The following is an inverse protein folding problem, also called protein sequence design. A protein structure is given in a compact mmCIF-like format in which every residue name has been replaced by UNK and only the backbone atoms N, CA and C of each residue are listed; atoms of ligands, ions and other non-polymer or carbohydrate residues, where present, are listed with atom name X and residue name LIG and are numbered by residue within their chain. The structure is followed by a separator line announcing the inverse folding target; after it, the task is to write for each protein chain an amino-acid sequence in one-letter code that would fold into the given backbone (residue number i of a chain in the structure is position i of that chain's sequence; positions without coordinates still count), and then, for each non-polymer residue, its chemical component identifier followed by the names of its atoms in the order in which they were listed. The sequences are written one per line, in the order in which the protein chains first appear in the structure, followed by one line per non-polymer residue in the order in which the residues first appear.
data_IF_989488772046
#
_entry.id   IF_989488772046
#
_cell.length_a   1.000
_cell.length_b   1.000
_cell.length_c   1.000
_cell.angle_alpha   90.00
_cell.angle_beta   90.00
_cell.angle_gamma   90.00
#
_symmetry.space_group_name_H-M   'P 1'
#
loop_
_entity.id
_entity.type
_entity.pdbx_description
1 polymer ?
#
# COMPACT_ATOMS: atom_id res chain seq x y z
N UNK A 1 -34.96 25.89 13.94
CA UNK A 1 -35.80 24.89 12.81
C UNK A 1 -34.85 24.52 11.86
N UNK A 2 -34.04 23.44 12.21
CA UNK A 2 -32.87 22.16 11.80
C UNK A 2 -33.20 21.81 11.26
N UNK A 3 -34.04 21.54 10.02
CA UNK A 3 -34.33 20.13 9.27
C UNK A 3 -32.98 20.20 7.91
N UNK A 4 -32.14 19.34 8.49
CA UNK A 4 -31.56 18.67 6.98
C UNK A 4 -30.89 17.48 7.78
N UNK A 5 -30.97 16.47 7.18
CA UNK A 5 -30.48 15.06 7.14
C UNK A 5 -30.32 14.21 8.13
N UNK A 6 -31.08 13.13 8.79
CA UNK A 6 -30.50 12.39 9.99
C UNK A 6 -29.55 11.03 9.27
N UNK A 7 -28.38 11.60 9.37
CA UNK A 7 -27.50 10.71 8.96
C UNK A 7 -26.89 10.20 10.58
N UNK A 8 -27.01 8.87 10.69
CA UNK A 8 -26.03 8.45 11.88
C UNK A 8 -24.78 8.93 11.95
N UNK A 9 -24.20 9.50 12.94
CA UNK A 9 -22.59 10.28 13.15
C UNK A 9 -22.04 9.51 13.27
N UNK A 10 -22.01 8.15 13.09
CA UNK A 10 -21.16 6.85 13.33
C UNK A 10 -21.14 6.73 11.59
N UNK A 11 -22.12 6.24 10.65
CA UNK A 11 -22.26 6.00 9.91
C UNK A 11 -21.19 6.98 8.71
N UNK A 12 -21.74 8.22 9.02
CA UNK A 12 -21.05 9.07 8.59
C UNK A 12 -19.47 9.79 8.62
N UNK A 13 -19.33 9.16 10.20
CA UNK A 13 -17.37 8.95 10.20
C UNK A 13 -16.53 8.07 9.55
N UNK A 14 -17.51 6.64 9.65
CA UNK A 14 -16.99 5.50 8.97
C UNK A 14 -16.89 5.27 6.94
N UNK A 15 -17.85 6.13 7.04
CA UNK A 15 -18.22 6.90 5.66
C UNK A 15 -16.74 7.47 5.33
N UNK A 16 -16.56 8.83 6.01
CA UNK A 16 -15.64 9.46 5.53
C UNK A 16 -13.89 8.99 5.78
N UNK A 17 -13.69 8.22 6.39
CA UNK A 17 -12.87 7.04 6.66
C UNK A 17 -12.72 6.55 5.45
N UNK A 18 -13.31 5.54 5.00
CA UNK A 18 -13.73 4.82 3.49
C UNK A 18 -13.12 5.89 2.56
N UNK A 19 -13.46 7.36 2.34
CA UNK A 19 -13.62 8.09 1.10
C UNK A 19 -12.02 8.67 1.51
N UNK A 20 -11.90 8.65 2.88
CA UNK A 20 -10.20 9.25 2.98
C UNK A 20 -9.33 8.23 2.33
N UNK A 21 -9.63 6.94 2.69
CA UNK A 21 -8.67 5.79 2.36
C UNK A 21 -8.67 5.73 0.26
N UNK A 22 -9.64 6.05 0.07
CA UNK A 22 -9.94 5.82 -1.63
C UNK A 22 -8.90 7.38 -1.86
N UNK A 23 -9.05 8.28 -1.40
CA UNK A 23 -7.98 9.79 -1.91
C UNK A 23 -6.65 9.80 -1.67
N UNK A 24 -6.47 8.73 -0.04
CA UNK A 24 -5.23 8.20 0.21
C UNK A 24 -4.37 7.42 -0.91
N UNK A 25 -5.42 6.51 -1.34
CA UNK A 25 -4.44 5.54 -2.38
C UNK A 25 -4.67 6.17 -4.14
N UNK A 26 -5.23 7.41 -3.85
CA UNK A 26 -5.11 8.12 -5.05
C UNK A 26 -3.93 9.46 -5.27
N UNK A 27 -3.57 9.46 -4.23
CA UNK A 27 -2.50 10.42 -3.50
C UNK A 27 -3.24 12.01 -4.11
N UNK A 28 -4.63 11.91 -3.80
CA UNK A 28 -5.09 13.09 -3.87
C UNK A 28 -5.32 13.73 -2.54
N UNK A 29 -4.31 14.90 -2.36
CA UNK A 29 -4.33 15.63 -1.02
C UNK A 29 -4.80 16.61 -0.83
N UNK A 30 -5.50 17.23 -1.66
CA UNK A 30 -6.59 18.36 -1.61
C UNK A 30 -7.59 17.47 -1.35
N UNK A 31 -8.38 16.45 -1.37
CA UNK A 31 -9.32 15.83 -1.37
C UNK A 31 -9.47 15.08 0.12
N UNK A 32 -8.24 14.55 0.74
CA UNK A 32 -7.57 14.11 1.83
C UNK A 32 -7.56 15.90 3.01
N UNK A 33 -7.34 16.32 2.60
CA UNK A 33 -7.32 17.91 3.44
C UNK A 33 -8.17 18.56 3.72
N UNK A 34 -9.40 17.90 2.58
CA UNK A 34 -11.00 18.13 2.96
C UNK A 34 -11.61 17.49 3.99
N UNK A 35 -11.14 16.20 4.15
CA UNK A 35 -11.92 14.93 4.53
C UNK A 35 -11.30 14.85 6.31
N UNK A 36 -10.32 15.55 6.40
CA UNK A 36 -9.17 15.19 7.52
C UNK A 36 -10.46 15.83 8.55
N UNK A 37 -10.55 17.00 9.00
CA UNK A 37 -11.55 17.55 9.52
C UNK A 37 -12.63 16.71 9.89
N UNK A 38 -13.25 15.96 9.24
CA UNK A 38 -14.39 15.22 9.28
C UNK A 38 -13.93 13.77 10.24
N UNK A 39 -13.11 13.47 9.69
CA UNK A 39 -12.03 11.77 10.61
C UNK A 39 -11.41 11.89 11.49
N UNK A 40 -10.99 13.33 11.78
CA UNK A 40 -10.43 13.88 13.30
C UNK A 40 -11.44 13.94 14.28
N UNK A 41 -12.42 14.55 13.83
CA UNK A 41 -13.67 14.16 14.78
C UNK A 41 -14.49 13.50 15.15
N UNK A 42 -13.58 12.23 15.44
CA UNK A 42 -14.50 11.16 16.07
C UNK A 42 -15.93 11.64 16.82
N UNK A 43 -16.98 10.53 16.82
CA UNK A 43 -18.28 11.09 17.08
C UNK A 43 -18.29 10.12 18.71
N UNK A 44 -18.65 10.89 19.68
CA UNK A 44 -18.43 10.46 21.48
C UNK A 44 -18.31 8.98 21.75
N UNK A 45 -20.15 8.42 20.62
CA UNK A 45 -20.09 7.04 20.48
C UNK A 45 -19.05 6.41 20.78
N UNK A 46 -18.26 6.41 19.53
CA UNK A 46 -17.15 6.04 19.11
C UNK A 46 -15.60 6.03 20.06
N UNK A 47 -15.75 7.13 20.88
CA UNK A 47 -14.88 7.41 21.82
C UNK A 47 -14.85 6.99 22.74
N UNK A 48 -15.53 6.65 23.50
CA UNK A 48 -16.21 5.99 24.74
C UNK A 48 -16.82 4.33 24.81
N UNK A 49 -16.13 4.28 23.29
CA UNK A 49 -16.32 2.45 22.90
C UNK A 49 -14.88 1.84 23.35
N UNK A 50 -15.05 0.85 23.96
CA UNK A 50 -14.13 -0.20 23.88
C UNK A 50 -13.33 -1.03 22.88
N UNK A 51 -14.16 -0.58 21.29
CA UNK A 51 -13.71 -1.07 20.45
C UNK A 51 -12.13 -0.28 19.76
N UNK A 52 -11.11 -0.88 19.82
CA UNK A 52 -9.98 -0.01 19.13
C UNK A 52 -9.89 0.08 17.66
N UNK A 53 -10.72 -0.47 16.91
CA UNK A 53 -11.14 -0.28 14.84
C UNK A 53 -11.18 1.34 15.01
N UNK A 54 -11.96 2.08 15.40
CA UNK A 54 -11.86 3.44 14.94
C UNK A 54 -10.62 3.91 15.43
N UNK A 55 -9.72 3.74 16.41
CA UNK A 55 -8.79 4.39 17.31
C UNK A 55 -7.76 4.24 15.72
N UNK A 56 -7.94 2.89 15.77
CA UNK A 56 -6.58 2.08 14.55
C UNK A 56 -6.61 3.16 13.48
N UNK A 57 -8.19 3.34 12.94
CA UNK A 57 -8.27 3.82 11.58
C UNK A 57 -8.03 5.27 11.71
N UNK A 58 -8.39 6.50 12.99
CA UNK A 58 -8.18 7.54 12.82
C UNK A 58 -6.18 7.64 12.87
N UNK A 59 -5.19 6.73 13.80
CA UNK A 59 -4.16 7.43 13.82
C UNK A 59 -3.71 6.94 12.44
N UNK A 60 -3.80 5.12 11.40
CA UNK A 60 -3.54 5.39 10.26
C UNK A 60 -3.84 6.41 9.50
N UNK A 61 -4.65 7.52 9.76
CA UNK A 61 -5.09 8.71 9.03
C UNK A 61 -3.85 9.47 9.23
N UNK A 62 -3.48 9.85 10.56
CA UNK A 62 -2.58 11.06 11.03
C UNK A 62 -1.67 10.61 10.26
N UNK A 63 -0.97 9.11 10.26
CA UNK A 63 0.18 8.74 9.28
C UNK A 63 0.28 9.37 7.84
N UNK A 64 -1.10 8.91 7.18
CA UNK A 64 -0.83 9.45 5.62
C UNK A 64 -0.64 10.81 5.52
N UNK A 65 -1.28 11.67 6.31
CA UNK A 65 -1.39 12.59 6.66
C UNK A 65 -0.39 13.46 6.59
N UNK A 66 0.80 13.07 7.76
CA UNK A 66 2.29 13.76 8.25
C UNK A 66 2.99 12.84 6.90
N UNK A 67 3.03 11.96 6.08
CA UNK A 67 3.86 11.80 5.71
C UNK A 67 4.96 12.47 4.38
N UNK A 68 6.09 12.56 4.86
CA UNK A 68 7.25 13.39 4.74
C UNK A 68 7.32 14.23 5.25
N UNK A 69 6.97 14.80 6.62
CA UNK A 69 6.68 15.53 7.48
C UNK A 69 7.20 14.81 8.75
N UNK A 70 8.58 14.63 8.65
CA UNK A 70 9.16 13.99 10.23
C UNK A 70 9.25 12.54 10.57
N UNK A 71 9.50 12.42 11.55
CA UNK A 71 9.83 11.17 12.38
C UNK A 71 8.29 10.84 12.99
N UNK A 72 7.11 11.87 13.47
CA UNK A 72 5.45 11.80 13.21
C UNK A 72 5.33 10.86 12.73
N UNK A 73 5.50 10.88 11.52
CA UNK A 73 4.39 9.83 10.31
C UNK A 73 4.82 8.14 11.22
N UNK A 74 5.88 7.38 11.37
CA UNK A 74 6.32 6.58 12.19
C UNK A 74 5.93 6.00 13.41
N UNK A 75 5.83 7.17 14.11
CA UNK A 75 5.08 7.11 15.27
C UNK A 75 2.79 7.22 15.25
N UNK A 76 3.19 7.49 14.54
CA UNK A 76 1.33 7.66 13.96
C UNK A 76 0.89 6.04 13.48
N UNK A 77 2.01 5.09 12.71
CA UNK A 77 1.97 4.36 11.94
C UNK A 77 1.90 2.92 13.12
N UNK A 78 2.88 3.64 14.04
CA UNK A 78 2.87 2.47 15.44
C UNK A 78 1.87 2.33 16.12
N UNK A 79 1.43 3.61 16.50
CA UNK A 79 -0.09 3.40 17.58
C UNK A 79 -0.79 2.82 16.71
N UNK A 80 -1.07 2.91 15.40
CA UNK A 80 -2.12 2.58 14.41
C UNK A 80 -1.96 0.86 14.24
N UNK A 81 -0.58 0.42 14.45
CA UNK A 81 -0.44 -1.10 14.39
C UNK A 81 -0.87 -1.66 15.88
N UNK A 82 -0.74 -0.96 16.79
CA UNK A 82 -0.89 -1.32 18.27
C UNK A 82 -2.31 -1.39 18.12
N UNK A 83 -3.43 -0.53 18.25
CA UNK A 83 -4.86 -0.24 17.95
C UNK A 83 -5.44 -1.81 17.11
N UNK A 84 -4.91 -1.81 16.01
CA UNK A 84 -5.20 -2.67 14.93
C UNK A 84 -4.72 -4.39 15.14
N UNK A 85 -3.73 -4.60 16.47
CA UNK A 85 -3.50 -5.88 16.95
C UNK A 85 -4.51 -6.36 17.81
N UNK A 86 -4.60 -5.03 18.80
CA UNK A 86 -6.16 -5.45 19.35
C UNK A 86 -7.08 -5.54 19.05
N UNK A 87 -7.24 -4.71 17.92
CA UNK A 87 -8.67 -5.23 17.48
C UNK A 87 -8.87 -6.58 17.01
N UNK A 88 -7.72 -7.68 16.40
CA UNK A 88 -7.38 -8.92 16.33
C UNK A 88 -7.56 -9.95 17.58
N UNK A 89 -7.07 -9.64 19.05
CA UNK A 89 -6.93 -9.87 20.24
C UNK A 89 -7.65 -9.81 20.90
N UNK A 90 -9.52 -9.29 20.76
CA UNK A 90 -10.46 -9.49 21.26
C UNK A 90 -11.08 -11.09 21.15
N UNK A 91 -11.75 -11.91 22.57
CA UNK A 91 -12.84 -12.95 22.75
C UNK A 91 -13.88 -13.03 21.50
N UNK A 92 -14.01 -11.87 21.32
CA UNK A 92 -15.24 -12.01 20.27
C UNK A 92 -15.04 -12.27 18.56
N UNK A 93 -15.78 -12.67 17.73
CA UNK A 93 -15.57 -13.22 16.40
C UNK A 93 -16.11 -11.71 15.81
N UNK A 94 -14.69 -11.08 15.29
CA UNK A 94 -15.00 -9.79 14.55
C UNK A 94 -16.22 -10.02 13.28
N UNK A 95 -17.31 -9.22 13.13
CA UNK A 95 -18.02 -8.88 11.47
C UNK A 95 -17.10 -8.86 10.52
N UNK A 96 -18.19 -9.27 9.55
CA UNK A 96 -17.42 -9.29 7.83
C UNK A 96 -16.83 -7.85 7.63
N UNK A 97 -17.87 -6.21 8.29
CA UNK A 97 -17.37 -5.50 8.27
C UNK A 97 -15.94 -5.13 8.52
N UNK A 98 -16.08 -5.48 10.35
CA UNK A 98 -14.90 -5.18 11.15
C UNK A 98 -13.25 -5.40 10.40
N UNK A 99 -13.88 -6.62 9.79
CA UNK A 99 -12.38 -7.57 9.03
C UNK A 99 -12.24 -7.11 7.78
N UNK A 100 -12.91 -6.41 6.94
CA UNK A 100 -12.82 -5.76 5.80
C UNK A 100 -12.35 -4.63 6.47
N UNK A 101 -12.91 -3.92 7.61
CA UNK A 101 -12.28 -2.58 8.07
C UNK A 101 -10.47 -2.85 8.43
N UNK A 102 -10.43 -4.12 9.10
CA UNK A 102 -9.27 -4.37 9.72
C UNK A 102 -7.78 -4.73 8.50
N UNK A 103 -8.31 -5.10 7.45
CA UNK A 103 -7.80 -5.43 5.98
C UNK A 103 -7.16 -4.30 5.42
N UNK A 104 -8.09 -3.66 5.00
CA UNK A 104 -8.37 -1.96 4.38
C UNK A 104 -7.35 -1.43 5.45
N UNK A 105 -6.94 -1.21 6.72
CA UNK A 105 -6.16 -0.63 7.85
C UNK A 105 -5.16 -0.91 7.97
N UNK A 106 -4.98 -2.47 7.75
CA UNK A 106 -3.30 -2.82 7.88
C UNK A 106 -3.00 -3.15 6.55
N UNK A 107 -3.50 -3.14 5.14
CA UNK A 107 -2.96 -2.52 3.86
C UNK A 107 -2.16 -1.05 3.43
N UNK A 108 -3.21 -0.06 4.05
CA UNK A 108 -2.78 1.28 4.39
C UNK A 108 -1.79 1.92 5.10
N UNK A 109 -1.12 1.07 6.46
CA UNK A 109 -0.39 1.07 7.00
C UNK A 109 1.12 0.63 6.42
N UNK A 110 0.86 -0.46 5.72
CA UNK A 110 1.59 -1.69 4.63
C UNK A 110 2.26 -0.32 3.65
N UNK A 111 1.14 0.20 3.02
CA UNK A 111 1.76 1.35 1.52
C UNK A 111 2.18 2.34 2.50
N UNK A 112 1.93 3.24 3.64
CA UNK A 112 2.06 4.12 4.15
C UNK A 112 3.77 4.37 4.50
N UNK A 113 4.24 3.07 5.51
CA UNK A 113 5.04 2.93 5.54
C UNK A 113 6.32 2.81 3.84
N UNK A 114 5.66 2.42 3.06
CA UNK A 114 6.25 1.63 1.89
C UNK A 114 6.64 3.16 1.07
N UNK A 115 5.84 4.43 1.37
CA UNK A 115 6.28 5.67 0.43
C UNK A 115 6.65 6.41 1.83
N UNK A 116 6.98 5.94 3.15
CA UNK A 116 8.08 6.46 3.78
C UNK A 116 9.32 6.60 3.42
N UNK A 117 9.38 5.33 3.51
CA UNK A 117 10.66 4.56 3.11
C UNK A 117 11.44 5.25 1.33
N UNK A 118 9.89 4.99 0.71
CA UNK A 118 10.73 5.80 -0.92
C UNK A 118 10.98 6.82 -0.75
N UNK A 119 10.53 8.16 -0.13
CA UNK A 119 10.63 9.27 -0.16
C UNK A 119 11.87 9.47 0.69
N UNK A 120 12.47 8.48 1.85
CA UNK A 120 13.53 8.32 2.61
C UNK A 120 14.81 8.36 1.32
N UNK A 121 14.49 7.67 0.38
CA UNK A 121 15.45 6.79 -0.70
C UNK A 121 15.63 7.64 -1.55
N UNK A 122 14.67 8.64 -1.87
CA UNK A 122 14.85 9.61 -2.77
C UNK A 122 15.40 11.27 -2.39
N UNK A 123 15.42 11.46 -0.94
CA UNK A 123 15.73 12.63 -0.06
C UNK A 123 17.06 12.70 0.03
N UNK A 124 17.97 10.99 0.17
CA UNK A 124 19.40 11.35 -0.38
C UNK A 124 20.29 11.55 -1.15
N UNK A 125 21.40 12.28 -1.27
CA UNK A 125 22.02 13.00 -2.07
C UNK A 125 22.78 11.79 -2.74
N UNK A 126 23.41 11.74 -4.40
CA UNK A 126 23.18 10.84 -5.39
C UNK A 126 25.09 10.27 -4.42
N UNK A 127 25.71 11.02 -4.25
CA UNK A 127 26.92 10.65 -3.39
C UNK A 127 27.29 9.71 -1.91
N UNK A 128 26.02 9.51 -1.17
CA UNK A 128 25.80 8.92 -0.24
C UNK A 128 25.15 7.51 -0.64
N UNK A 129 25.98 6.70 0.08
CA UNK A 129 25.23 5.18 0.19
C UNK A 129 23.94 5.33 0.20
N UNK A 130 23.33 4.30 -0.77
CA UNK A 130 21.80 4.57 -0.77
C UNK A 130 21.39 4.39 0.92
N UNK A 131 19.82 4.70 0.76
CA UNK A 131 19.46 4.88 2.06
C UNK A 131 18.87 3.45 2.22
N UNK A 132 19.24 2.72 3.72
CA UNK A 132 19.13 1.59 4.01
C UNK A 132 17.86 1.70 5.39
N UNK A 133 16.77 1.03 5.17
CA UNK A 133 15.86 1.61 6.48
C UNK A 133 16.37 0.77 7.68
N UNK A 134 15.93 1.73 8.55
CA UNK A 134 16.37 1.54 10.02
C UNK A 134 15.93 0.64 10.63
N UNK A 135 16.25 0.06 12.24
CA UNK A 135 15.87 -1.21 12.35
C UNK A 135 14.35 -0.80 12.86
N UNK A 136 13.91 0.13 13.24
CA UNK A 136 12.44 0.88 13.78
C UNK A 136 11.41 0.68 12.51
N UNK A 137 11.85 1.51 11.44
CA UNK A 137 11.04 1.43 10.25
C UNK A 137 10.79 -0.32 9.98
N UNK A 138 11.98 -1.33 10.18
CA UNK A 138 11.49 -2.67 9.78
C UNK A 138 10.76 -3.54 10.45
N UNK A 139 11.22 -3.14 11.70
CA UNK A 139 10.33 -3.23 13.07
C UNK A 139 8.69 -3.51 12.77
N UNK A 140 8.32 -1.92 12.49
CA UNK A 140 7.17 -1.43 12.29
C UNK A 140 6.24 -2.53 11.06
N UNK A 141 7.08 -2.61 10.33
CA UNK A 141 6.86 -2.77 8.80
C UNK A 141 6.55 -4.40 9.39
N UNK A 142 7.81 -5.32 9.51
CA UNK A 142 7.08 -6.48 10.40
C UNK A 142 6.00 -6.83 10.77
N UNK A 143 5.41 -6.07 11.76
CA UNK A 143 4.76 -6.68 12.36
C UNK A 143 3.19 -6.23 11.82
N UNK A 144 2.99 -5.26 11.39
CA UNK A 144 2.08 -4.57 10.34
C UNK A 144 1.72 -6.07 9.09
N UNK A 145 3.04 -6.52 8.98
CA UNK A 145 3.12 -7.81 7.59
C UNK A 145 2.40 -8.95 8.42
N UNK A 146 3.27 -9.25 9.51
CA UNK A 146 2.54 -10.67 10.18
C UNK A 146 1.07 -10.10 10.80
N UNK A 147 0.82 -9.01 10.24
CA UNK A 147 -0.66 -8.95 11.02
C UNK A 147 -1.74 -9.18 9.66
N UNK A 148 -1.17 -8.86 8.71
CA UNK A 148 -1.73 -8.70 6.93
C UNK A 148 -1.96 -10.50 6.93
N UNK A 149 -0.85 -10.81 6.94
CA UNK A 149 -1.11 -12.80 6.85
C UNK A 149 -1.68 -13.48 7.51
N UNK A 150 -2.17 -12.65 8.77
CA UNK A 150 -2.92 -13.46 9.92
C UNK A 150 -4.79 -12.86 8.94
N UNK A 151 -4.20 -12.35 8.46
CA UNK A 151 -5.70 -11.42 8.22
C UNK A 151 -6.39 -12.24 6.75
N UNK A 152 -5.09 -12.38 6.01
CA UNK A 152 -4.92 -13.52 4.63
C UNK A 152 -5.37 -14.40 4.98
N UNK A 153 -5.23 -15.42 6.17
CA UNK A 153 -5.58 -16.63 6.22
C UNK A 153 -6.81 -17.62 5.52
N UNK A 154 -8.06 -16.86 6.02
CA UNK A 154 -9.07 -16.79 5.60
C UNK A 154 -9.78 -16.35 4.46
N UNK A 155 -8.84 -15.94 3.37
CA UNK A 155 -8.87 -15.61 2.05
C UNK A 155 -8.12 -15.73 1.41
N UNK A 156 -8.27 -16.05 0.18
CA UNK A 156 -7.10 -17.20 -0.65
C UNK A 156 -6.58 -15.75 -1.54
N UNK A 157 -7.73 -14.71 -2.25
CA UNK A 157 -7.52 -13.54 -2.72
C UNK A 157 -6.05 -12.93 -1.78
N UNK A 158 -6.41 -12.00 -0.76
CA UNK A 158 -5.76 -11.28 0.13
C UNK A 158 -4.15 -11.66 0.38
N UNK A 159 -4.33 -13.13 -0.30
CA UNK A 159 -2.61 -13.64 -0.28
C UNK A 159 -1.63 -12.83 -1.37
N UNK A 160 -2.11 -12.24 -2.25
CA UNK A 160 -1.63 -11.37 -3.14
C UNK A 160 -1.06 -10.02 -2.57
N UNK A 161 -1.73 -9.30 -1.69
CA UNK A 161 -1.06 -8.17 -1.02
C UNK A 161 0.04 -8.69 -0.05
N UNK A 162 -0.06 -9.95 0.81
CA UNK A 162 0.83 -10.58 1.35
C UNK A 162 2.30 -10.61 0.72
N UNK A 163 2.22 -11.29 -0.72
CA UNK A 163 3.47 -11.35 -1.38
C UNK A 163 4.26 -9.85 -2.05
N UNK A 164 3.24 -8.92 -2.46
CA UNK A 164 3.75 -7.56 -2.62
C UNK A 164 4.41 -7.09 -1.58
N UNK A 165 3.52 -7.10 -0.06
CA UNK A 165 4.20 -6.12 0.74
C UNK A 165 5.20 -7.31 1.94
N UNK A 166 5.49 -8.31 1.15
CA UNK A 166 6.56 -9.20 1.50
C UNK A 166 7.65 -8.96 0.84
N UNK A 167 7.32 -8.54 -0.71
CA UNK A 167 8.61 -8.13 -1.83
C UNK A 167 9.07 -6.72 -1.11
N UNK A 168 8.14 -5.89 -1.09
CA UNK A 168 9.03 -4.76 -0.10
C UNK A 168 9.30 -4.96 1.22
N UNK A 169 9.23 -5.56 2.20
CA UNK A 169 10.05 -6.05 3.31
C UNK A 169 11.77 -6.46 2.69
N UNK A 170 11.73 -7.17 2.08
CA UNK A 170 12.92 -7.72 1.11
C UNK A 170 13.82 -6.58 0.87
N UNK A 171 12.98 -6.03 -0.34
CA UNK A 171 13.76 -4.75 -0.70
C UNK A 171 14.01 -3.57 0.35
N UNK A 172 13.23 -3.11 1.38
CA UNK A 172 13.54 -2.67 2.51
C UNK A 172 15.21 -3.28 3.64
N UNK A 173 14.85 -4.73 3.62
CA UNK A 173 16.23 -4.87 3.91
C UNK A 173 17.03 -4.85 3.19
N UNK A 174 17.20 -4.78 1.55
CA UNK A 174 18.34 -5.43 0.85
C UNK A 174 18.63 -7.07 0.67
N UNK A 175 17.69 -7.90 0.69
CA UNK A 175 17.92 -8.64 0.57
C UNK A 175 18.02 -9.78 -0.57
N UNK A 176 18.33 -10.87 -1.20
CA UNK A 176 18.44 -11.55 -2.33
C UNK A 176 17.81 -11.06 -3.10
N UNK A 177 17.64 -10.68 -4.75
CA UNK A 177 17.21 -9.84 -6.03
C UNK A 177 16.39 -11.51 -6.37
N UNK A 178 16.54 -12.32 -6.25
CA UNK A 178 15.87 -13.66 -7.19
C UNK A 178 14.65 -13.79 -6.28
N UNK A 179 14.93 -13.84 -4.64
CA UNK A 179 13.44 -14.39 -4.26
C UNK A 179 12.30 -12.76 -4.09
N UNK A 180 12.89 -12.12 -4.11
CA UNK A 180 12.21 -10.61 -4.32
C UNK A 180 11.50 -10.67 -5.73
N UNK A 181 11.77 -11.08 -6.65
CA UNK A 181 11.24 -11.02 -8.18
C UNK A 181 10.59 -11.97 -8.18
N UNK A 182 10.55 -13.57 -7.14
CA UNK A 182 9.56 -14.67 -7.50
C UNK A 182 8.27 -14.26 -6.59
N UNK A 183 8.21 -13.16 -5.58
CA UNK A 183 7.31 -12.85 -5.17
C UNK A 183 6.25 -11.81 -6.09
N UNK A 184 7.46 -11.29 -6.56
CA UNK A 184 6.21 -9.73 -7.16
C UNK A 184 6.16 -10.78 -8.70
N UNK A 185 6.71 -11.70 -9.11
CA UNK A 185 6.34 -12.50 -10.74
C UNK A 185 5.01 -12.99 -10.32
N UNK A 186 4.46 -13.40 -9.09
CA UNK A 186 3.25 -13.83 -8.41
C UNK A 186 1.57 -13.04 -8.80
N UNK A 187 2.14 -11.87 -8.66
CA UNK A 187 1.66 -10.52 -8.83
C UNK A 187 1.60 -10.19 -10.62
N UNK A 188 2.55 -10.66 -11.16
CA UNK A 188 2.52 -10.15 -12.78
C UNK A 188 2.18 -11.50 -13.73
N UNK A 189 1.79 -12.44 -13.04
CA UNK A 189 1.41 -13.83 -13.79
C UNK A 189 0.11 -13.64 -14.08
N UNK A 190 -0.37 -12.90 -15.40
CA UNK A 190 -1.83 -13.23 -16.00
C UNK A 190 -1.74 -14.42 -16.26
N UNK A 191 -1.99 -15.61 -15.74
CA UNK A 191 -2.45 -17.07 -16.25
C UNK A 191 -2.53 -17.08 -17.49
N UNK A 192 -2.29 -17.84 -18.58
CA UNK A 192 -2.92 -17.76 -19.87
C UNK A 192 -4.36 -18.73 -19.77
N UNK A 193 -5.00 -18.76 -21.35
CA UNK A 193 -5.93 -19.53 -20.81
C UNK A 193 -5.77 -21.35 -20.34
N UNK A 194 -6.01 -21.62 -19.36
CA UNK A 194 -6.47 -22.70 -19.18
C UNK A 194 -7.08 -23.43 -20.08
N UNK A 195 -6.81 -23.86 -21.00
CA UNK A 195 -7.57 -25.36 -21.99
C UNK A 195 -7.95 -26.51 -20.97
N UNK A 196 -7.92 -26.16 -19.91
CA UNK A 196 -8.53 -27.44 -18.66
C UNK A 196 -9.76 -27.27 -18.43
N UNK A 197 -11.04 -27.69 -19.10
CA UNK A 197 -12.71 -27.36 -18.56
C UNK A 197 -11.76 -28.61 -17.41
N UNK A 198 -11.71 -28.04 -16.21
CA UNK A 198 -12.29 -28.82 -15.00
C UNK A 198 -12.43 -27.45 -13.48
N UNK A 199 -13.95 -28.29 -13.32
CA UNK A 199 -14.31 -27.29 -12.05
C UNK A 199 -13.31 -27.27 -10.75
N UNK A 200 -13.07 -26.04 -10.51
CA UNK A 200 -12.02 -26.44 -8.98
C UNK A 200 -11.40 -24.92 -8.72
N UNK A 201 -11.59 -24.36 -7.95
CA UNK A 201 -11.47 -22.85 -7.51
C UNK A 201 -10.56 -21.95 -8.82
N UNK A 202 -11.53 -20.94 -8.94
CA UNK A 202 -11.09 -19.58 -9.74
C UNK A 202 -10.22 -18.82 -9.04
N UNK A 203 -8.82 -19.34 -9.00
CA UNK A 203 -7.43 -18.89 -8.47
C UNK A 203 -7.91 -17.29 -8.72
N UNK A 204 -7.96 -16.39 -7.87
CA UNK A 204 -8.06 -15.27 -7.91
C UNK A 204 -7.12 -14.30 -8.50
N UNK A 205 -7.56 -13.56 -9.73
CA UNK A 205 -6.05 -12.88 -10.35
C UNK A 205 -6.12 -11.91 -9.57
N UNK A 206 -4.87 -11.42 -9.60
CA UNK A 206 -4.47 -10.01 -8.83
C UNK A 206 -4.71 -8.78 -9.82
N UNK A 207 -5.42 -7.79 -8.60
CA UNK A 207 -6.14 -6.85 -9.26
C UNK A 207 -5.11 -5.90 -10.12
N UNK A 208 -5.70 -5.02 -10.48
CA UNK A 208 -5.12 -3.71 -12.17
C UNK A 208 -3.61 -2.96 -10.83
N UNK A 209 -4.72 -2.46 -9.94
CA UNK A 209 -3.56 -1.64 -8.65
C UNK A 209 -2.07 -2.74 -8.49
N UNK A 210 -2.51 -4.24 -7.76
CA UNK A 210 -1.02 -4.92 -7.30
C UNK A 210 -0.43 -5.47 -8.44
N UNK A 211 -0.93 -5.72 -10.01
CA UNK A 211 0.03 -5.90 -10.84
C UNK A 211 0.84 -4.37 -11.30
N UNK A 212 0.02 -3.32 -11.10
CA UNK A 212 0.94 -1.73 -11.42
C UNK A 212 1.79 -1.75 -10.30
N UNK A 213 1.72 -1.91 -8.82
CA UNK A 213 2.44 -1.62 -8.35
C UNK A 213 3.54 -2.94 -8.11
N UNK A 214 3.24 -3.96 -8.88
CA UNK A 214 4.41 -4.75 -8.36
C UNK A 214 5.64 -4.86 -9.82
N UNK A 215 4.96 -4.44 -10.89
CA UNK A 215 5.75 -3.70 -12.12
C UNK A 215 6.83 -2.23 -11.28
N UNK A 216 5.89 -1.68 -10.89
CA UNK A 216 6.79 -0.21 -10.58
C UNK A 216 7.69 -0.52 -9.29
N UNK A 217 7.61 -1.59 -8.72
CA UNK A 217 8.70 -1.95 -7.65
C UNK A 217 9.55 -2.96 -8.06
N UNK A 218 9.41 -3.81 -8.91
CA UNK A 218 10.56 -4.48 -9.80
C UNK A 218 11.29 -3.94 -11.10
N UNK A 219 10.64 -2.74 -11.39
CA UNK A 219 11.24 -1.57 -12.42
C UNK A 219 12.36 -1.04 -11.45
N UNK A 220 11.85 -0.34 -10.20
CA UNK A 220 12.59 0.47 -9.23
C UNK A 220 13.89 -0.45 -8.96
N UNK A 221 13.43 -1.40 -8.44
CA UNK A 221 14.63 -1.59 -7.53
C UNK A 221 14.82 -2.96 -7.94
N UNK A 222 15.25 -4.05 -9.02
CA UNK A 222 15.52 -5.25 -9.39
C UNK A 222 16.72 -5.06 -9.86
N UNK A 223 17.49 -5.68 -10.41
CA UNK A 223 18.82 -5.57 -11.09
C UNK A 223 18.18 -6.06 -12.40
N UNK A 224 18.82 -5.43 -13.56
CA UNK A 224 18.76 -5.17 -14.88
C UNK A 224 18.49 -7.09 -15.52
N UNK A 225 19.39 -8.06 -15.04
CA UNK A 225 19.70 -8.93 -15.27
C UNK A 225 18.43 -9.83 -15.16
N UNK A 226 17.29 -9.30 -14.19
CA UNK A 226 16.39 -10.16 -13.22
C UNK A 226 15.25 -9.62 -14.20
N UNK A 227 15.50 -8.55 -14.75
CA UNK A 227 13.95 -8.03 -15.65
C UNK A 227 13.80 -8.94 -17.06
N UNK A 228 12.91 -8.34 -17.85
CA UNK A 228 12.75 -8.45 -19.15
C UNK A 228 13.50 -7.65 -19.95
N UNK A 229 14.08 -7.85 -20.73
CA UNK A 229 15.29 -7.16 -21.30
C UNK A 229 15.36 -5.40 -21.11
N UNK A 230 15.81 -4.22 -21.64
CA UNK A 230 15.47 -3.07 -21.57
C UNK A 230 14.11 -2.24 -22.34
N UNK A 231 14.19 -2.90 -23.53
CA UNK A 231 12.82 -2.54 -24.22
C UNK A 231 11.44 -3.08 -23.71
N UNK A 232 11.68 -4.14 -22.82
CA UNK A 232 10.47 -4.96 -22.46
C UNK A 232 9.96 -3.98 -21.05
N UNK A 233 11.04 -3.41 -20.50
CA UNK A 233 11.09 -2.70 -19.08
C UNK A 233 10.54 -1.08 -19.10
N UNK A 234 10.31 -1.03 -20.63
CA UNK A 234 9.61 0.27 -20.75
C UNK A 234 8.47 0.11 -20.86
N UNK A 235 8.20 -0.85 -21.70
CA UNK A 235 6.76 -1.26 -22.31
C UNK A 235 5.94 -1.84 -20.89
N UNK A 236 6.92 -2.19 -19.67
CA UNK A 236 6.21 -2.55 -18.71
C UNK A 236 5.73 -1.48 -17.90
N UNK A 237 6.76 -0.38 -17.15
CA UNK A 237 6.14 0.40 -16.71
C UNK A 237 5.16 1.63 -17.72
N UNK A 238 5.02 1.08 -18.89
CA UNK A 238 4.18 2.01 -19.57
C UNK A 238 2.59 1.17 -18.75
N UNK A 239 2.36 0.16 -19.22
CA UNK A 239 1.37 -0.43 -18.54
C UNK A 239 1.05 -0.12 -17.17
N UNK A 240 2.15 0.08 -16.47
CA UNK A 240 1.76 0.31 -15.15
C UNK A 240 1.17 1.83 -15.02
N UNK A 241 1.96 2.60 -15.78
CA UNK A 241 1.40 4.08 -15.46
C UNK A 241 -0.13 4.50 -16.03
N UNK A 242 -0.20 3.42 -17.38
CA UNK A 242 -1.69 3.44 -17.81
C UNK A 242 -2.74 3.12 -16.71
N UNK A 243 -2.10 1.80 -16.09
CA UNK A 243 -3.40 1.25 -15.09
C UNK A 243 -3.59 2.15 -14.03
N UNK A 244 -2.31 3.16 -13.97
CA UNK A 244 -2.24 3.74 -12.20
C UNK A 244 -3.52 5.19 -12.83
N UNK A 245 -2.87 5.52 -13.76
CA UNK A 245 -3.85 6.99 -14.71
C UNK A 245 -5.13 6.67 -14.07
N UNK A 246 -5.77 5.24 -14.61
CA UNK A 246 -7.07 5.04 -14.63
C UNK A 246 -7.56 4.37 -12.97
N UNK A 247 -6.56 4.17 -12.18
CA UNK A 247 -7.00 4.00 -10.90
C UNK A 247 -6.99 5.83 -10.31
N UNK A 248 -6.25 6.91 -10.63
CA UNK A 248 -6.33 7.83 -10.17
C UNK A 248 -4.93 8.20 -9.22
N UNK A 249 -4.41 6.99 -9.05
CA UNK A 249 -2.78 7.30 -7.90
C UNK A 249 -1.92 8.04 -9.00
N UNK A 250 -2.11 9.31 -8.63
CA UNK A 250 -1.02 10.21 -9.36
C UNK A 250 0.60 10.06 -9.20
N UNK A 251 0.57 9.94 -7.67
CA UNK A 251 1.86 9.66 -7.45
C UNK A 251 2.77 8.68 -7.61
N UNK A 252 2.11 7.23 -7.76
CA UNK A 252 3.03 6.11 -8.67
C UNK A 252 2.72 6.18 -10.05
N UNK A 253 1.77 7.42 -11.12
CA UNK A 253 1.49 7.50 -11.95
C UNK A 253 2.84 8.50 -12.50
N UNK A 254 3.09 9.42 -11.71
CA UNK A 254 4.63 10.17 -11.66
C UNK A 254 5.68 9.45 -11.63
N UNK A 255 5.84 8.67 -10.73
CA UNK A 255 7.10 7.83 -10.39
C UNK A 255 7.50 7.00 -11.91
N UNK A 256 6.43 5.97 -12.13
CA UNK A 256 6.22 5.85 -13.01
C UNK A 256 7.18 6.55 -14.89
N UNK A 257 6.28 7.51 -14.64
CA UNK A 257 6.54 8.89 -15.65
C UNK A 257 7.86 9.24 -15.60
N UNK A 258 8.76 9.50 -14.64
CA UNK A 258 10.18 9.92 -14.56
C UNK A 258 11.13 8.52 -14.80
N UNK A 259 10.80 7.61 -14.49
CA UNK A 259 11.73 6.38 -14.69
C UNK A 259 11.34 6.14 -16.28
N UNK A 260 10.21 5.94 -16.65
CA UNK A 260 10.40 6.34 -18.50
C UNK A 260 11.09 7.24 -19.09
N UNK A 261 11.33 8.30 -18.45
CA UNK A 261 12.02 9.47 -19.51
C UNK A 261 13.45 9.25 -18.88
N UNK A 262 14.12 8.65 -17.64
CA UNK A 262 15.44 7.84 -17.36
C UNK A 262 15.61 7.05 -18.22
N UNK A 263 15.10 5.91 -18.49
CA UNK A 263 15.28 5.02 -19.78
C UNK A 263 16.05 5.34 -20.97
N UNK A 264 14.80 6.42 -21.34
CA UNK A 264 15.42 6.70 -22.65
C UNK A 264 16.15 8.05 -22.76
N UNK A 265 16.73 8.51 -21.72
CA UNK A 265 17.68 9.71 -21.85
C UNK A 265 19.13 8.77 -21.55
N UNK A 266 18.90 7.08 -20.81
CA UNK A 266 20.23 6.67 -20.93
C UNK A 266 20.82 5.76 -21.87
N UNK A 267 19.68 5.52 -22.78
CA UNK A 267 19.95 4.66 -24.22
C UNK A 267 20.70 5.65 -25.54
N UNK A 268 21.15 7.18 -24.95
CA UNK A 268 21.72 7.55 -26.04
C UNK A 268 22.91 7.40 -26.20
N UNK A 269 23.59 7.27 -24.78
CA UNK A 269 25.05 7.27 -24.57
C UNK A 269 26.18 6.41 -24.46
N UNK A 270 25.62 4.99 -25.35
CA UNK A 270 26.18 4.04 -25.81
C UNK A 270 26.09 4.03 -27.76
N UNK A 271 26.83 4.54 -28.09
CA UNK A 271 26.84 4.44 -29.77
C UNK A 271 27.86 5.74 -30.03
N UNK A 272 29.52 4.92 -29.76
CA UNK A 272 30.76 5.64 -30.59
C UNK A 272 32.00 4.88 -30.11
#
# INVERSE_FOLDING_TARGET
MDSATGTDPVSHWWASVVAMAIHGLQADEEAMERLYPLVEFMPRALQVSENPLPRAALHTFKAARVLGKEDSSLGQCDKAGEYLRESLGGNSTPSAIDRAVQFLLCDLLLITRTRFWQQQMQGVPPHRARYQASALELRGFQQDLSTLRRLAQADQPAMHRVFLHEATARLMTRASPTRTHQLLDRSLRRRGPSTTKGAGEQESRPTAREQAEALQLACSYLPPALLLGPGQTGGMLAEAARSLEKLGDKWTFHECQQMIVRLSSGSTVTSS
#
